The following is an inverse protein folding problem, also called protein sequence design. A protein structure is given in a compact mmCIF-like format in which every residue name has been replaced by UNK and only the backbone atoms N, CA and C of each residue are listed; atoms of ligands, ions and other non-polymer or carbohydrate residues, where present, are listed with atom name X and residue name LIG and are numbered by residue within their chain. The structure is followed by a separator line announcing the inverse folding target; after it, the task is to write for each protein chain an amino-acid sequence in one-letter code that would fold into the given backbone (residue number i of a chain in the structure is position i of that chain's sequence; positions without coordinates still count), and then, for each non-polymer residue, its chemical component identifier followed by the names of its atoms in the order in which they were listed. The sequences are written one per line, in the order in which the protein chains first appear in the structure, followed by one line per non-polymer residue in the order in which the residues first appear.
data_IF_013256326067
#
_entry.id   IF_013256326067
#
_cell.length_a   1.000
_cell.length_b   1.000
_cell.length_c   1.000
_cell.angle_alpha   90.00
_cell.angle_beta   90.00
_cell.angle_gamma   90.00
#
_symmetry.space_group_name_H-M   'P 1'
#
loop_
_entity.id
_entity.type
_entity.pdbx_description
1 polymer ?
#
# COMPACT_ATOMS: atom_id res chain seq x y z
N UNK A 1 -26.67 9.53 -60.43
CA UNK A 1 -26.58 9.15 -59.33
C UNK A 1 -25.13 8.28 -58.73
N UNK A 2 -24.73 9.20 -58.78
CA UNK A 2 -23.07 8.57 -57.83
C UNK A 2 -23.07 8.20 -56.59
N UNK A 3 -23.31 6.80 -56.45
CA UNK A 3 -22.84 6.14 -55.30
C UNK A 3 -21.50 6.50 -54.32
N UNK A 4 -21.98 7.43 -53.37
CA UNK A 4 -20.84 7.42 -52.17
C UNK A 4 -20.36 6.54 -51.57
N UNK A 5 -19.45 5.98 -52.19
CA UNK A 5 -18.85 4.92 -51.32
C UNK A 5 -18.28 4.89 -49.80
N UNK A 6 -19.05 4.49 -48.90
CA UNK A 6 -18.24 4.74 -47.65
C UNK A 6 -17.41 4.07 -47.17
N UNK A 7 -16.30 4.88 -47.13
CA UNK A 7 -15.05 4.44 -46.00
C UNK A 7 -14.77 4.30 -45.17
N UNK A 8 -15.65 2.97 -44.13
CA UNK A 8 -15.48 2.37 -43.43
C UNK A 8 -13.91 2.45 -42.64
N UNK A 9 -14.17 3.73 -41.70
CA UNK A 9 -12.49 3.50 -40.63
C UNK A 9 -11.87 2.25 -40.73
N UNK A 10 -10.28 1.71 -40.44
CA UNK A 10 -10.38 0.71 -40.11
C UNK A 10 -10.50 0.28 -38.75
N UNK A 11 -11.14 -0.20 -38.01
CA UNK A 11 -11.42 -0.49 -36.68
C UNK A 11 -10.29 -0.91 -35.95
N UNK A 12 -10.39 0.17 -34.49
CA UNK A 12 -9.23 0.33 -34.18
C UNK A 12 -9.12 -1.29 -32.92
N UNK A 13 -9.83 -1.93 -33.21
CA UNK A 13 -10.13 -3.19 -31.98
C UNK A 13 -9.72 -4.31 -33.30
N UNK A 14 -9.47 -3.83 -34.46
CA UNK A 14 -8.88 -4.98 -35.69
C UNK A 14 -7.37 -5.99 -35.35
N UNK A 15 -7.01 -7.13 -35.22
CA UNK A 15 -5.73 -7.97 -34.50
C UNK A 15 -4.57 -7.33 -35.87
N UNK A 16 -3.56 -6.66 -35.58
CA UNK A 16 -2.22 -6.39 -37.39
C UNK A 16 -1.16 -6.34 -36.38
N UNK A 17 0.08 -6.65 -36.92
CA UNK A 17 1.32 -5.91 -36.47
C UNK A 17 1.09 -4.46 -35.76
N UNK A 18 2.32 -4.76 -34.53
CA UNK A 18 2.48 -3.35 -33.92
C UNK A 18 3.32 -2.70 -34.97
N UNK A 19 3.01 -1.08 -35.19
CA UNK A 19 3.51 -0.44 -35.93
C UNK A 19 3.02 0.93 -34.88
N UNK A 20 4.72 1.94 -35.55
CA UNK A 20 4.43 3.71 -34.86
C UNK A 20 3.42 3.74 -35.52
N UNK A 21 2.21 4.36 -34.22
CA UNK A 21 0.71 5.34 -34.19
C UNK A 21 -0.06 4.16 -34.32
N UNK A 22 -0.10 3.19 -34.04
CA UNK A 22 -1.12 2.63 -33.83
C UNK A 22 -1.24 1.39 -32.57
N UNK A 23 -1.87 2.23 -31.24
CA UNK A 23 -1.29 2.44 -30.13
C UNK A 23 -2.38 1.22 -29.58
N UNK A 24 -3.39 0.71 -30.58
CA UNK A 24 -5.07 -0.39 -30.35
C UNK A 24 -4.43 -1.76 -30.33
N UNK A 25 -3.30 -2.25 -30.39
CA UNK A 25 -2.88 -3.63 -30.61
C UNK A 25 -2.22 -3.69 -29.34
N UNK A 26 -1.37 -2.90 -28.06
CA UNK A 26 -0.81 -3.73 -27.22
C UNK A 26 -1.89 -4.75 -26.50
N UNK A 27 -1.77 -6.02 -26.39
CA UNK A 27 -2.27 -6.72 -25.35
C UNK A 27 -1.65 -7.07 -24.19
N UNK A 28 -1.68 -6.61 -22.65
CA UNK A 28 -0.86 -7.21 -22.45
C UNK A 28 -0.93 -8.89 -22.42
N UNK A 29 -0.34 -9.51 -22.27
CA UNK A 29 -0.02 -11.04 -22.31
C UNK A 29 -0.60 -11.32 -20.74
N UNK A 30 -1.66 -12.29 -20.52
CA UNK A 30 -1.70 -12.44 -19.12
C UNK A 30 -0.35 -13.37 -18.34
N UNK A 31 0.62 -12.66 -18.77
CA UNK A 31 1.71 -13.84 -17.81
C UNK A 31 0.80 -14.18 -16.30
N UNK A 32 1.34 -15.29 -15.77
CA UNK A 32 0.82 -16.56 -14.89
C UNK A 32 0.29 -15.35 -14.10
N UNK A 33 -0.38 -15.26 -13.50
CA UNK A 33 -1.64 -14.96 -12.25
C UNK A 33 -0.43 -14.64 -11.54
N UNK A 34 0.11 -12.95 -11.07
CA UNK A 34 1.33 -12.49 -9.99
C UNK A 34 0.66 -13.19 -8.88
N UNK A 35 1.78 -14.12 -8.25
CA UNK A 35 1.81 -14.62 -6.86
C UNK A 35 1.44 -13.61 -6.21
N UNK A 36 1.14 -13.69 -5.52
CA UNK A 36 0.51 -12.40 -4.12
C UNK A 36 1.34 -12.82 -3.38
N UNK A 37 2.35 -11.58 -2.81
CA UNK A 37 3.55 -11.67 -2.38
C UNK A 37 2.75 -12.03 -0.83
N UNK A 38 4.00 -13.02 -0.01
CA UNK A 38 3.61 -13.34 1.37
C UNK A 38 3.71 -12.61 2.72
N UNK A 39 2.35 -12.22 3.04
CA UNK A 39 2.40 -11.46 4.37
C UNK A 39 3.05 -12.17 5.61
N UNK A 40 4.69 -11.24 5.51
CA UNK A 40 5.27 -11.50 6.73
C UNK A 40 4.81 -10.77 7.94
N UNK A 41 4.59 -9.51 7.53
CA UNK A 41 4.60 -8.56 8.61
C UNK A 41 2.91 -8.33 9.06
N UNK A 42 2.71 -8.35 10.05
CA UNK A 42 1.21 -8.35 10.45
C UNK A 42 1.68 -6.93 12.09
N UNK A 43 0.39 -5.89 12.07
CA UNK A 43 0.13 -5.37 13.25
C UNK A 43 -1.64 -5.35 13.21
N UNK A 44 -1.68 -5.71 14.56
CA UNK A 44 -3.35 -5.99 14.92
C UNK A 44 -3.88 -5.20 16.15
N UNK A 45 -4.63 -3.94 16.07
CA UNK A 45 -4.78 -2.77 16.80
C UNK A 45 -6.09 -3.09 17.40
N UNK A 46 -6.31 -3.00 18.94
CA UNK A 46 -7.84 -3.52 19.38
C UNK A 46 -8.81 -2.08 19.22
N UNK A 47 -9.71 -2.09 18.68
CA UNK A 47 -10.41 -0.83 18.12
C UNK A 47 -10.97 -0.64 19.69
N UNK A 48 -11.71 0.96 20.13
CA UNK A 48 -12.90 0.73 20.70
C UNK A 48 -14.07 0.16 20.68
N UNK A 49 -15.24 0.70 21.25
CA UNK A 49 -16.65 0.15 21.06
C UNK A 49 -16.88 0.93 19.79
N UNK A 50 -17.00 1.71 19.76
CA UNK A 50 -17.52 3.13 19.24
C UNK A 50 -16.92 2.73 17.61
N UNK A 51 -15.86 2.13 17.34
CA UNK A 51 -15.25 1.85 16.26
C UNK A 51 -15.62 0.59 15.76
N UNK A 52 -16.20 -0.01 16.47
CA UNK A 52 -16.89 -1.59 16.18
C UNK A 52 -17.48 -1.94 14.76
N UNK A 53 -18.06 -0.82 14.01
CA UNK A 53 -17.94 -1.25 12.45
C UNK A 53 -16.75 -1.22 11.58
N UNK A 54 -15.46 -1.12 11.97
CA UNK A 54 -14.32 -0.71 11.36
C UNK A 54 -13.95 -2.10 11.94
N UNK A 55 -14.30 -2.61 13.03
CA UNK A 55 -13.35 -3.66 13.20
C UNK A 55 -13.69 -5.41 12.61
N UNK A 56 -12.62 -6.12 12.83
CA UNK A 56 -13.06 -7.03 12.64
C UNK A 56 -14.21 -8.03 13.82
N UNK A 57 -14.77 -9.09 13.57
CA UNK A 57 -15.77 -9.90 14.34
C UNK A 57 -14.97 -9.60 15.69
N UNK A 58 -13.77 -9.78 16.43
CA UNK A 58 -13.08 -9.95 17.64
C UNK A 58 -12.85 -8.64 17.56
N UNK A 59 -13.21 -7.56 17.40
CA UNK A 59 -12.70 -6.25 17.89
C UNK A 59 -11.65 -5.32 17.39
N UNK A 60 -10.68 -6.16 16.92
CA UNK A 60 -9.52 -5.81 16.08
C UNK A 60 -9.10 -5.33 14.90
N UNK A 61 -8.66 -4.48 14.17
CA UNK A 61 -8.58 -3.76 12.78
C UNK A 61 -6.63 -4.55 12.48
N UNK A 62 -6.53 -5.51 11.18
CA UNK A 62 -5.57 -6.13 11.33
C UNK A 62 -4.99 -5.90 10.11
N UNK A 63 -3.44 -5.11 10.01
CA UNK A 63 -2.77 -4.50 8.85
C UNK A 63 -1.53 -5.34 8.58
N UNK A 64 -1.79 -6.35 6.94
CA UNK A 64 -0.87 -7.17 7.13
C UNK A 64 -0.06 -6.90 5.46
N UNK A 65 1.29 -7.10 5.53
CA UNK A 65 1.50 -7.22 4.24
C UNK A 65 3.28 -7.99 4.04
N UNK A 66 3.95 -7.86 2.84
CA UNK A 66 5.07 -8.29 3.00
C UNK A 66 6.45 -6.92 3.15
N UNK A 67 6.15 -6.14 4.09
CA UNK A 67 6.97 -5.25 4.65
C UNK A 67 6.43 -4.41 5.56
N UNK A 68 6.91 -3.85 6.61
CA UNK A 68 6.44 -2.80 7.68
C UNK A 68 6.52 -1.59 7.18
N UNK A 69 7.33 -1.17 6.06
CA UNK A 69 6.63 -0.13 5.16
C UNK A 69 4.88 -0.20 4.43
N UNK A 70 4.66 -1.28 4.00
CA UNK A 70 3.70 -1.18 3.79
C UNK A 70 2.31 -1.03 4.94
N UNK A 71 2.50 -1.93 6.27
CA UNK A 71 1.43 -2.04 7.21
C UNK A 71 1.83 -0.50 7.86
N UNK A 72 2.63 -0.04 8.06
CA UNK A 72 2.34 1.34 8.31
C UNK A 72 1.60 2.00 7.75
N UNK A 73 1.94 1.99 6.32
CA UNK A 73 1.17 3.16 5.31
C UNK A 73 0.02 2.81 5.29
N UNK A 74 -0.46 1.63 5.36
CA UNK A 74 -1.89 1.04 5.34
C UNK A 74 -2.54 1.80 6.81
N UNK A 75 -1.79 1.65 7.94
CA UNK A 75 -2.50 2.04 9.49
C UNK A 75 -2.71 3.27 9.75
N UNK A 76 -1.71 3.98 8.83
CA UNK A 76 -1.29 5.39 9.05
C UNK A 76 -2.95 5.79 8.08
N UNK A 77 -2.69 5.42 7.13
CA UNK A 77 -4.40 5.63 6.09
C UNK A 77 -5.56 5.88 6.83
N UNK A 78 -5.51 4.48 7.85
CA UNK A 78 -6.60 4.06 8.68
C UNK A 78 -6.76 4.99 9.46
N UNK A 79 -5.66 5.39 10.26
CA UNK A 79 -6.14 6.28 10.87
C UNK A 79 -6.21 7.97 10.77
N UNK A 80 -5.83 8.40 9.78
CA UNK A 80 -6.14 9.95 8.97
C UNK A 80 -7.59 9.84 9.03
N UNK A 81 -8.19 8.67 8.04
CA UNK A 81 -9.37 8.72 7.68
C UNK A 81 -10.81 8.48 8.99
N UNK A 82 -10.82 7.32 9.88
CA UNK A 82 -11.28 7.20 10.85
C UNK A 82 -11.26 7.53 12.30
N UNK A 83 -9.74 8.13 12.56
CA UNK A 83 -9.60 8.68 13.82
C UNK A 83 -9.29 10.46 14.09
N UNK A 84 -9.82 10.97 15.07
CA UNK A 84 -9.18 12.52 15.50
C UNK A 84 -8.03 12.46 15.88
N UNK A 85 -7.16 11.55 15.46
CA UNK A 85 -5.30 11.75 16.26
C UNK A 85 -4.77 12.83 15.12
N UNK A 86 -4.14 13.12 15.78
CA UNK A 86 -2.84 14.31 14.79
C UNK A 86 -1.82 13.31 14.08
N UNK A 87 -2.31 12.86 13.53
CA UNK A 87 -1.62 11.89 12.22
C UNK A 87 0.12 12.30 12.07
N UNK A 88 1.19 11.68 12.68
CA UNK A 88 2.33 11.72 12.54
C UNK A 88 2.87 11.76 10.68
N UNK A 89 3.84 12.37 10.61
CA UNK A 89 4.61 12.31 9.40
C UNK A 89 4.72 10.68 8.83
N UNK A 90 4.42 10.86 7.35
CA UNK A 90 5.34 9.35 6.94
C UNK A 90 6.14 8.52 7.52
N UNK A 91 5.84 7.68 8.32
CA UNK A 91 6.66 6.18 8.69
C UNK A 91 8.20 6.20 7.83
N UNK A 92 8.29 6.61 6.73
CA UNK A 92 9.95 7.24 7.08
C UNK A 92 9.60 7.08 4.86
N UNK A 93 10.75 7.84 4.44
CA UNK A 93 11.02 7.67 3.02
C UNK A 93 12.12 8.04 2.11
N UNK A 94 12.77 7.17 0.86
CA UNK A 94 14.13 7.99 1.04
C UNK A 94 13.81 9.03 -0.18
N UNK A 95 14.71 10.08 0.29
CA UNK A 95 14.88 11.90 -0.94
C UNK A 95 16.75 11.40 -0.65
N UNK A 96 17.14 11.64 -2.18
CA UNK A 96 18.01 11.59 -2.60
C UNK A 96 19.41 10.85 -1.92
N UNK A 97 19.09 9.13 -1.68
CA UNK A 97 19.64 8.36 -1.32
C UNK A 97 19.96 8.26 0.24
N UNK A 98 19.03 9.03 1.20
CA UNK A 98 19.02 9.06 2.75
C UNK A 98 17.26 8.37 3.12
N UNK A 99 17.87 8.37 4.25
CA UNK A 99 16.24 7.78 4.66
C UNK A 99 16.04 8.80 5.95
N UNK A 100 14.66 9.13 5.67
CA UNK A 100 13.89 10.25 6.45
C UNK A 100 12.69 9.41 6.94
N UNK A 101 13.05 9.77 8.43
CA UNK A 101 11.70 8.76 9.49
C UNK A 101 11.02 9.98 10.35
N UNK A 102 9.62 9.45 10.65
CA UNK A 102 8.71 10.02 11.32
C UNK A 102 9.00 10.92 12.51
N UNK A 103 10.14 10.82 12.96
CA UNK A 103 10.93 11.28 14.22
C UNK A 103 11.68 12.34 13.92
N UNK A 104 11.64 12.77 12.84
CA UNK A 104 13.01 13.77 12.41
C UNK A 104 14.28 12.84 12.26
N UNK A 105 14.52 11.81 12.76
CA UNK A 105 15.90 11.16 12.20
C UNK A 105 16.10 11.15 10.93
N UNK A 106 17.81 11.10 10.32
CA UNK A 106 17.58 10.03 9.26
C UNK A 106 18.98 9.42 9.36
N UNK A 107 19.04 8.39 8.32
CA UNK A 107 19.54 7.19 8.26
C UNK A 107 19.98 7.16 6.86
N UNK A 108 21.38 6.29 6.23
CA UNK A 108 21.82 6.04 5.30
C UNK A 108 21.23 4.29 4.92
N UNK A 109 20.64 3.81 5.88
CA UNK A 109 20.10 2.57 5.71
C UNK A 109 18.96 2.30 5.80
N UNK A 110 18.07 1.65 5.95
CA UNK A 110 16.69 1.62 6.55
C UNK A 110 16.79 0.84 8.12
N UNK A 111 16.16 1.96 8.39
CA UNK A 111 16.10 0.91 10.46
C UNK A 111 14.70 -0.24 10.32
N UNK A 112 14.86 -0.69 9.32
CA UNK A 112 13.79 -2.16 8.98
C UNK A 112 14.52 -3.00 8.61
N UNK A 113 15.83 -2.29 8.42
CA UNK A 113 15.92 -3.95 8.29
C UNK A 113 17.11 -4.89 8.81
N UNK A 114 17.17 -3.86 10.01
CA UNK A 114 17.28 -4.27 11.30
C UNK A 114 16.90 -4.97 12.59
N UNK A 115 17.32 -5.38 13.57
CA UNK A 115 16.64 -6.55 14.42
C UNK A 115 15.62 -5.83 15.41
N UNK A 116 15.66 -4.27 15.57
CA UNK A 116 14.97 -3.34 16.32
C UNK A 116 13.55 -2.71 15.44
N UNK A 117 13.42 -3.26 14.21
CA UNK A 117 12.61 -2.39 13.17
C UNK A 117 11.19 -2.44 13.79
N UNK A 118 10.57 -3.91 14.35
CA UNK A 118 8.92 -4.11 15.27
C UNK A 118 9.47 -3.28 16.49
N UNK A 119 10.45 -2.84 16.89
CA UNK A 119 10.70 -1.85 18.53
C UNK A 119 10.15 -0.14 17.57
N UNK A 120 10.38 0.16 16.63
CA UNK A 120 10.17 1.18 15.69
C UNK A 120 8.75 1.61 15.40
N UNK A 121 8.62 0.97 14.65
CA UNK A 121 7.19 0.28 14.18
C UNK A 121 6.09 0.20 15.11
N UNK A 122 6.41 -0.10 16.64
CA UNK A 122 5.47 -0.37 17.18
C UNK A 122 5.23 1.40 17.96
N UNK A 123 6.50 1.97 18.23
CA UNK A 123 6.11 3.58 18.81
C UNK A 123 5.51 4.14 17.54
N UNK A 124 5.69 3.63 16.55
CA UNK A 124 4.96 5.10 15.37
C UNK A 124 3.29 4.63 15.49
N UNK A 125 3.15 3.11 15.80
CA UNK A 125 1.69 2.96 15.52
C UNK A 125 1.02 3.11 17.26
N UNK A 126 1.58 2.95 18.05
CA UNK A 126 1.61 3.93 19.52
C UNK A 126 1.04 5.27 19.21
N UNK A 127 1.70 6.32 18.50
CA UNK A 127 1.06 7.41 17.86
C UNK A 127 -0.14 7.38 17.25
N UNK A 128 -0.23 6.50 16.27
CA UNK A 128 -1.39 6.51 15.54
C UNK A 128 -3.11 6.14 16.00
N UNK A 129 -2.64 5.30 17.59
CA UNK A 129 -3.79 4.71 17.95
C UNK A 129 -3.23 4.91 19.51
N UNK A 130 -3.59 6.36 20.01
CA UNK A 130 -2.95 6.37 21.16
C UNK A 130 -4.34 5.56 22.18
N UNK A 131 -3.49 4.66 23.22
CA UNK A 131 -4.21 3.49 24.31
C UNK A 131 -5.14 2.95 23.42
N UNK A 132 -5.16 2.53 22.34
CA UNK A 132 -5.34 1.05 21.99
C UNK A 132 -4.06 -0.02 22.28
N UNK A 133 -4.54 -1.10 22.33
CA UNK A 133 -3.53 -2.54 22.37
C UNK A 133 -2.87 -3.12 20.93
N UNK A 134 -1.83 -2.64 20.50
CA UNK A 134 -1.41 -3.10 19.03
C UNK A 134 -0.72 -4.42 19.66
N UNK A 135 -0.44 -5.30 18.91
CA UNK A 135 0.08 -6.40 18.65
C UNK A 135 0.92 -6.39 17.34
N UNK A 136 2.09 -6.85 17.57
CA UNK A 136 3.01 -7.02 16.01
C UNK A 136 3.44 -8.66 16.20
N UNK A 137 3.13 -8.97 14.54
CA UNK A 137 4.02 -10.20 14.40
C UNK A 137 4.64 -10.00 13.29
N UNK A 138 6.08 -10.87 12.99
CA UNK A 138 6.67 -10.91 12.20
C UNK A 138 7.42 -12.66 11.83
N UNK A 139 7.02 -13.08 10.58
CA UNK A 139 7.06 -14.13 10.28
C UNK A 139 8.43 -14.06 9.20
N UNK A 140 9.66 -14.00 9.27
CA UNK A 140 10.80 -13.84 8.70
C UNK A 140 10.66 -15.38 8.48
#
# INVERSE_FOLDING_TARGET
MTSSEWLVHPNRSELGPDKPGRNGHYRPIRDARARLPVETCEARIALPRTMSRLADRDGSVTFAGASWLFVVGAARTFARTHTDVDVPPPFGFKDRGQWWWWDNTTSEESILDGDDAAGYVQEYLERLFPGMPITLSDKQ
#
